data_IF_599878026662
#
_entry.id   IF_599878026662
#
_cell.length_a   1.000
_cell.length_b   1.000
_cell.length_c   1.000
_cell.angle_alpha   90.00
_cell.angle_beta   90.00
_cell.angle_gamma   90.00
#
_symmetry.space_group_name_H-M   'P 1'
#
loop_
_entity.id
_entity.type
_entity.pdbx_description
1 polymer ?
#
# COMPACT_ATOMS: atom_id res chain seq x y z
N UNK A 1 -19.37 12.88 0.28
CA UNK A 1 -18.71 11.86 -0.86
C UNK A 1 -19.28 11.72 -1.63
N UNK A 2 -19.16 11.13 -3.54
CA UNK A 2 -19.59 11.74 -4.29
C UNK A 2 -20.45 9.72 -4.59
N UNK A 3 -21.41 9.62 -4.72
CA UNK A 3 -21.79 8.44 -4.49
C UNK A 3 -21.95 7.22 -5.61
N UNK A 4 -21.07 6.27 -5.34
CA UNK A 4 -20.60 5.16 -5.94
C UNK A 4 -19.07 5.62 -7.38
N UNK A 5 -18.09 6.41 -5.97
CA UNK A 5 -17.01 6.56 -6.40
C UNK A 5 -15.63 5.26 -5.52
N UNK A 6 -15.02 4.63 -6.24
CA UNK A 6 -13.93 3.79 -5.33
C UNK A 6 -12.94 3.97 -4.80
N UNK A 7 -12.81 3.73 -3.71
CA UNK A 7 -11.75 4.18 -2.87
C UNK A 7 -10.44 3.58 -2.52
N UNK A 8 -9.44 3.75 -2.70
CA UNK A 8 -8.05 3.00 -2.17
C UNK A 8 -7.25 4.39 -1.26
N UNK A 9 -6.97 3.33 -0.52
CA UNK A 9 -6.02 3.17 0.45
C UNK A 9 -4.16 3.32 0.05
N UNK A 10 -3.91 4.03 0.64
CA UNK A 10 -2.17 4.09 -0.13
C UNK A 10 -1.38 4.30 1.23
N UNK A 11 -0.71 3.04 1.68
CA UNK A 11 0.36 3.08 2.86
C UNK A 11 1.42 3.77 2.63
N UNK A 12 1.99 4.27 3.05
CA UNK A 12 3.39 4.92 2.80
C UNK A 12 3.34 6.21 1.46
N UNK A 13 2.38 7.01 1.70
CA UNK A 13 2.35 8.08 0.41
C UNK A 13 3.26 8.93 0.38
N UNK A 14 3.97 9.17 1.07
CA UNK A 14 5.19 10.30 1.38
C UNK A 14 6.00 9.90 0.42
N UNK A 15 6.60 8.75 -0.23
CA UNK A 15 7.66 8.46 -1.07
C UNK A 15 7.68 8.94 -2.04
N UNK A 16 8.52 8.49 -3.20
CA UNK A 16 8.02 9.16 -4.80
C UNK A 16 7.54 8.09 -5.70
N UNK A 17 7.73 7.13 -5.16
CA UNK A 17 6.77 5.83 -5.91
C UNK A 17 5.04 5.75 -5.05
N UNK A 18 4.61 6.63 -3.57
CA UNK A 18 3.59 6.80 -3.22
C UNK A 18 3.15 7.88 -3.78
N UNK A 19 3.59 8.77 -4.05
CA UNK A 19 3.30 10.14 -4.28
C UNK A 19 2.52 9.70 -5.93
N UNK A 20 3.56 9.38 -6.92
CA UNK A 20 3.32 8.60 -7.94
C UNK A 20 1.95 7.83 -7.82
N UNK A 21 1.66 7.01 -7.27
CA UNK A 21 0.37 6.10 -7.16
C UNK A 21 -0.71 7.12 -6.29
N UNK A 22 -0.49 8.10 -5.87
CA UNK A 22 -1.46 8.91 -5.11
C UNK A 22 -1.97 9.76 -6.98
N UNK A 23 -1.02 10.03 -7.42
CA UNK A 23 -1.09 11.01 -8.62
C UNK A 23 -2.28 10.40 -9.71
N UNK A 24 -1.69 9.17 -9.94
CA UNK A 24 -1.96 7.88 -10.62
C UNK A 24 -3.46 7.76 -10.48
N UNK A 25 -4.10 7.29 -9.65
CA UNK A 25 -5.20 6.89 -8.36
C UNK A 25 -6.36 8.27 -8.92
N UNK A 26 -5.41 9.27 -8.38
CA UNK A 26 -6.46 10.36 -8.79
C UNK A 26 -6.80 11.12 -10.30
N UNK A 27 -5.74 10.76 -11.27
CA UNK A 27 -5.91 11.09 -12.79
C UNK A 27 -7.01 10.05 -13.60
N UNK A 28 -6.93 8.94 -12.63
CA UNK A 28 -8.16 8.17 -12.78
C UNK A 28 -9.80 7.65 -11.86
N UNK A 29 -9.23 9.29 -11.75
CA UNK A 29 -10.75 9.50 -10.76
C UNK A 29 -11.17 8.52 -9.44
N UNK A 30 -10.13 8.08 -8.92
CA UNK A 30 -10.82 7.36 -7.75
C UNK A 30 -10.29 8.40 -6.81
N UNK A 31 -11.07 8.29 -5.33
CA UNK A 31 -10.50 8.70 -4.09
C UNK A 31 -9.36 7.94 -3.67
N UNK A 32 -9.05 8.51 -2.85
CA UNK A 32 -7.88 8.27 -2.37
C UNK A 32 -7.56 8.36 -0.94
N UNK A 33 -7.56 7.56 0.38
CA UNK A 33 -6.75 7.60 1.78
C UNK A 33 -5.46 7.54 1.78
N UNK A 34 -4.46 8.46 2.35
CA UNK A 34 -3.64 8.64 2.89
C UNK A 34 -3.14 8.13 3.97
N UNK A 35 -2.54 6.98 4.10
CA UNK A 35 -2.04 6.31 5.41
C UNK A 35 -0.64 6.21 5.73
N UNK A 36 -0.32 6.69 6.91
CA UNK A 36 0.74 6.46 7.34
C UNK A 36 1.03 6.98 8.78
N UNK A 37 2.07 7.06 9.24
CA UNK A 37 2.70 7.50 10.68
C UNK A 37 2.55 9.18 10.95
N UNK A 38 3.38 9.70 10.13
CA UNK A 38 3.38 10.73 9.84
C UNK A 38 2.13 11.98 9.44
N UNK A 39 1.41 12.18 10.37
CA UNK A 39 -0.25 12.89 9.95
C UNK A 39 0.38 14.02 9.87
N UNK A 40 1.56 14.55 9.69
CA UNK A 40 2.06 16.08 9.24
C UNK A 40 2.24 16.15 7.83
N UNK A 41 2.98 15.55 7.73
CA UNK A 41 3.43 14.89 6.34
C UNK A 41 2.17 14.88 5.36
N UNK A 42 1.66 13.43 5.66
CA UNK A 42 -0.13 13.45 5.00
C UNK A 42 -0.40 14.62 4.78
N UNK A 43 -0.90 15.32 5.82
CA UNK A 43 -1.53 16.99 5.30
C UNK A 43 -0.77 17.60 4.58
N UNK A 44 0.63 17.76 4.40
CA UNK A 44 1.23 18.25 3.28
C UNK A 44 1.26 18.12 2.18
N UNK A 45 1.30 16.46 2.07
CA UNK A 45 0.83 15.83 0.44
C UNK A 45 -0.70 15.83 0.20
N UNK A 46 -1.52 16.03 1.49
CA UNK A 46 -2.97 16.37 0.79
C UNK A 46 -3.20 17.88 0.37
N UNK A 47 -2.62 18.78 0.88
CA UNK A 47 -2.89 19.93 0.36
C UNK A 47 -2.03 20.55 -0.61
N UNK A 48 -0.97 19.53 -1.13
CA UNK A 48 -0.07 20.06 -2.56
C UNK A 48 -1.28 18.94 -3.54
N UNK A 49 -1.53 18.09 -3.52
CA UNK A 49 -2.53 17.30 -4.23
C UNK A 49 -3.74 18.31 -4.40
N UNK A 50 -4.67 18.99 -3.27
CA UNK A 50 -5.59 20.02 -3.38
C UNK A 50 -5.29 20.93 -4.28
N UNK A 51 -4.02 21.73 -4.37
CA UNK A 51 -3.13 22.91 -5.02
C UNK A 51 -3.23 22.58 -6.90
N UNK A 52 -2.85 21.17 -6.79
CA UNK A 52 -3.06 20.47 -8.10
C UNK A 52 -4.19 20.27 -8.89
N UNK A 53 -5.46 20.80 -7.45
CA UNK A 53 -6.69 20.23 -8.36
C UNK A 53 -7.40 19.07 -7.93
N UNK A 54 -6.77 18.14 -7.00
CA UNK A 54 -7.38 16.42 -6.91
C UNK A 54 -8.09 17.31 -5.26
N UNK A 55 -9.54 17.81 -5.43
CA UNK A 55 -10.82 17.33 -4.01
C UNK A 55 -10.70 15.97 -3.19
N UNK A 56 -10.44 14.95 -3.55
CA UNK A 56 -10.93 13.71 -3.61
C UNK A 56 -9.91 12.84 -2.49
N UNK A 57 -9.12 13.23 -1.68
CA UNK A 57 -8.21 13.00 -1.15
C UNK A 57 -8.20 13.18 0.57
N UNK A 58 -8.28 12.19 0.93
CA UNK A 58 -8.51 12.15 2.55
C UNK A 58 -7.08 11.85 3.58
N UNK A 59 -6.96 11.56 4.55
CA UNK A 59 -5.74 11.14 5.38
C UNK A 59 -6.22 10.63 6.84
N UNK A 60 -5.50 9.30 7.11
CA UNK A 60 -5.67 8.45 8.18
C UNK A 60 -4.27 8.47 8.77
N UNK A 61 -4.56 8.34 10.47
CA UNK A 61 -3.34 8.02 11.19
C UNK A 61 -3.51 6.33 10.79
N UNK A 62 -1.85 5.99 10.69
CA UNK A 62 -1.65 4.41 10.25
C UNK A 62 -0.16 3.92 10.68
N UNK A 63 0.23 3.68 11.70
CA UNK A 63 1.73 3.01 11.60
C UNK A 63 1.04 1.26 11.63
N UNK A 64 1.67 0.85 10.22
CA UNK A 64 1.25 -0.76 9.99
C UNK A 64 1.42 -1.76 10.81
N UNK A 65 2.57 -1.62 11.76
CA UNK A 65 3.04 -2.29 12.74
C UNK A 65 2.04 -2.32 13.78
N UNK A 66 1.26 -1.39 13.87
CA UNK A 66 -0.12 -1.44 15.20
C UNK A 66 -1.07 -1.51 14.95
N UNK A 67 -1.48 -3.24 15.48
CA UNK A 67 -2.73 -3.18 15.35
C UNK A 67 -3.88 -2.53 15.69
N UNK A 68 -3.96 -1.77 16.70
CA UNK A 68 -4.74 -0.96 17.30
C UNK A 68 -4.82 0.67 16.01
N UNK A 69 -3.91 0.44 14.97
CA UNK A 69 -4.19 1.73 14.11
C UNK A 69 -5.18 1.24 12.85
N UNK A 70 -4.95 0.12 13.07
CA UNK A 70 -5.60 -0.63 11.36
C UNK A 70 -7.05 -0.88 12.13
N UNK A 71 -7.60 -1.29 13.72
CA UNK A 71 -8.90 -0.97 13.87
C UNK A 71 -9.19 0.11 14.25
N UNK A 72 -8.57 1.69 14.20
CA UNK A 72 -9.42 2.87 14.07
C UNK A 72 -9.55 2.70 12.95
N UNK A 73 -8.86 2.73 12.16
CA UNK A 73 -9.15 2.73 10.35
C UNK A 73 -10.15 1.99 9.70
N UNK A 74 -10.16 1.00 10.52
CA UNK A 74 -11.82 0.31 9.87
C UNK A 74 -13.02 1.19 10.24
N UNK A 75 -13.06 1.69 11.82
CA UNK A 75 -14.07 2.44 12.16
C UNK A 75 -14.30 3.82 10.78
N UNK A 76 -13.47 4.48 10.07
CA UNK A 76 -13.62 5.23 8.85
C UNK A 76 -14.28 4.52 7.93
N UNK A 77 -13.37 3.23 7.84
CA UNK A 77 -14.00 2.85 6.35
C UNK A 77 -15.23 2.10 6.16
N UNK A 78 -15.96 1.60 7.72
CA UNK A 78 -17.26 1.46 7.79
C UNK A 78 -18.38 1.95 7.52
N UNK A 79 -18.11 3.36 7.18
CA UNK A 79 -18.61 4.74 6.70
C UNK A 79 -18.53 4.86 5.35
N UNK A 80 -18.11 3.96 4.82
CA UNK A 80 -17.69 4.14 3.29
C UNK A 80 -18.78 3.40 2.13
N UNK A 81 -19.75 2.64 2.69
CA UNK A 81 -21.19 1.96 2.14
C UNK A 81 -20.48 1.36 0.97
N UNK A 82 -19.29 0.20 1.54
CA UNK A 82 -18.84 -0.76 0.91
C UNK A 82 -17.82 0.16 -0.71
N UNK A 83 -17.71 1.29 -0.71
CA UNK A 83 -16.88 1.41 -2.05
C UNK A 83 -15.04 1.35 -1.44
N UNK A 84 -14.45 0.62 -0.66
CA UNK A 84 -13.36 0.18 -0.42
C UNK A 84 -13.34 -0.38 -1.39
N UNK A 85 -12.23 0.04 -2.60
CA UNK A 85 -12.00 -0.95 -3.61
C UNK A 85 -10.03 -1.62 -3.57
N UNK A 86 -9.19 -1.08 -3.10
CA UNK A 86 -8.43 -1.87 -2.49
C UNK A 86 -7.42 -0.87 -1.71
N UNK A 87 -6.35 -1.29 -1.36
CA UNK A 87 -5.46 -1.19 -0.04
C UNK A 87 -3.73 -1.01 -1.22
N UNK A 88 -3.29 -0.53 -1.48
CA UNK A 88 -1.87 -0.29 -1.74
C UNK A 88 -0.92 0.14 -0.88
N UNK A 89 0.14 -0.64 -0.48
CA UNK A 89 1.42 -1.00 0.40
C UNK A 89 2.86 -0.92 -0.99
N UNK A 90 2.72 0.81 -0.16
CA UNK A 90 4.09 1.15 -1.04
C UNK A 90 5.61 0.62 -0.46
N UNK A 91 6.68 0.10 -0.50
CA UNK A 91 7.89 0.11 -0.33
C UNK A 91 8.91 0.39 -1.00
N UNK A 92 9.86 1.65 -0.85
CA UNK A 92 10.73 2.09 -1.09
C UNK A 92 11.70 1.75 -0.25
N UNK A 93 13.15 1.65 -0.81
CA UNK A 93 14.20 1.77 0.24
C UNK A 93 14.85 2.48 0.16
N UNK A 94 15.86 3.05 1.43
CA UNK A 94 16.52 4.13 1.39
C UNK A 94 18.00 4.00 1.63
N UNK A 95 18.54 4.59 0.78
CA UNK A 95 20.19 4.53 0.10
C UNK A 95 20.88 5.11 1.37
N UNK A 96 20.22 4.74 2.40
CA UNK A 96 20.58 4.70 3.90
C UNK A 96 20.24 3.87 4.94
N UNK A 97 19.77 2.66 4.04
CA UNK A 97 20.01 1.22 4.84
C UNK A 97 21.14 1.06 5.14
N UNK A 98 21.44 0.60 6.69
CA UNK A 98 22.99 0.25 6.81
C UNK A 98 22.95 -1.07 6.55
N UNK A 99 24.57 -1.49 5.80
CA UNK A 99 25.13 -2.69 5.68
C UNK A 99 24.50 -3.98 6.84
N UNK A 100 24.63 -4.98 6.55
CA UNK A 100 24.79 -6.24 7.52
C UNK A 100 25.56 -6.04 8.42
N UNK A 101 26.65 -5.67 8.63
CA UNK A 101 27.27 -5.55 10.25
C UNK A 101 26.56 -4.15 10.95
N UNK A 102 26.21 -2.99 10.17
CA UNK A 102 25.92 -2.03 10.64
C UNK A 102 23.99 -1.70 11.58
N UNK A 103 23.54 -2.35 10.91
CA UNK A 103 22.41 -3.08 11.16
C UNK A 103 22.08 -3.62 12.73
N UNK A 104 21.56 -2.96 13.75
CA UNK A 104 21.29 -3.31 14.88
C UNK A 104 20.13 -4.25 15.07
N UNK A 105 20.02 -4.56 15.70
CA UNK A 105 18.57 -5.41 16.97
C UNK A 105 17.33 -4.38 16.34
N UNK A 106 17.69 -3.32 16.72
CA UNK A 106 15.94 -2.56 17.19
C UNK A 106 16.25 -1.77 15.41
N UNK A 107 16.86 -1.35 14.76
CA UNK A 107 16.79 -0.71 13.44
C UNK A 107 16.08 -2.17 12.95
N UNK A 108 16.73 -3.35 12.73
CA UNK A 108 16.29 -4.65 12.02
C UNK A 108 14.82 -4.97 12.34
N UNK A 109 14.43 -4.68 13.50
CA UNK A 109 12.97 -5.16 13.90
C UNK A 109 12.28 -4.45 13.67
N UNK A 110 12.31 -3.25 13.43
CA UNK A 110 11.60 -2.03 12.97
C UNK A 110 11.18 -1.85 11.81
N UNK A 111 12.09 -2.24 11.21
CA UNK A 111 12.10 -2.70 9.57
C UNK A 111 11.81 -4.00 8.95
N UNK A 112 11.25 -4.93 10.05
CA UNK A 112 10.57 -5.83 10.17
C UNK A 112 9.24 -5.72 10.11
N UNK A 113 8.92 -5.18 11.41
CA UNK A 113 7.75 -4.56 11.46
C UNK A 113 6.94 -4.21 10.57
N UNK A 114 7.87 -2.81 9.94
CA UNK A 114 6.83 -2.47 9.37
C UNK A 114 6.66 -2.58 7.78
N UNK A 115 7.52 -3.92 7.38
CA UNK A 115 7.12 -3.95 6.13
C UNK A 115 6.50 -6.08 6.25
N UNK A 116 6.69 -6.36 7.38
CA UNK A 116 6.22 -8.05 7.50
C UNK A 116 4.89 -7.91 7.95
N UNK A 117 5.51 -7.80 9.38
CA UNK A 117 4.14 -7.65 10.66
C UNK A 117 3.36 -6.86 9.88
N UNK A 118 3.81 -5.44 9.67
CA UNK A 118 2.56 -4.28 9.10
C UNK A 118 1.47 -5.03 7.89
N UNK A 119 2.01 -5.49 7.12
CA UNK A 119 1.36 -6.12 5.98
C UNK A 119 0.77 -7.52 6.48
N UNK A 120 0.97 -8.29 7.38
CA UNK A 120 -0.25 -9.27 8.21
C UNK A 120 -0.70 -8.85 8.53
N UNK A 121 -0.72 -7.67 9.42
CA UNK A 121 -1.83 -7.43 10.17
C UNK A 121 -2.64 -6.31 9.58
N UNK A 122 -2.17 -5.94 8.46
CA UNK A 122 -2.95 -5.03 7.80
C UNK A 122 -4.08 -5.92 7.23
N UNK A 123 -3.40 -7.31 6.34
CA UNK A 123 -4.22 -8.30 5.59
C UNK A 123 -5.15 -8.81 6.61
N UNK A 124 -5.17 -9.29 7.67
CA UNK A 124 -5.68 -9.22 8.55
C UNK A 124 -7.11 -8.90 9.07
N UNK A 125 -7.24 -7.52 8.97
CA UNK A 125 -8.02 -6.51 9.30
C UNK A 125 -8.60 -5.98 8.10
N UNK A 126 -8.01 -5.64 7.32
CA UNK A 126 -8.69 -5.12 5.42
C UNK A 126 -9.53 -6.40 4.49
N UNK A 127 -8.47 -7.06 4.64
CA UNK A 127 -8.71 -8.68 3.49
C UNK A 127 -10.78 -8.77 4.05
N UNK A 128 -11.15 -8.65 5.45
CA UNK A 128 -12.77 -9.34 5.27
C UNK A 128 -13.79 -7.87 5.11
N UNK A 129 -13.23 -7.01 4.83
CA UNK A 129 -13.57 -5.73 4.04
C UNK A 129 -13.06 -5.60 2.85
N UNK A 130 -12.68 -5.73 2.34
CA UNK A 130 -11.88 -5.96 0.89
C UNK A 130 -13.80 -6.68 0.15
N UNK A 131 -14.88 -5.78 -0.27
CA UNK A 131 -16.32 -6.75 -0.48
C UNK A 131 -15.68 -7.69 -2.04
N UNK A 132 -16.05 -8.75 -1.56
CA UNK A 132 -15.92 -10.23 -2.64
C UNK A 132 -16.91 -10.16 -3.59
N UNK A 133 -17.82 -9.04 -3.62
CA UNK A 133 -18.33 -9.03 -4.58
C UNK A 133 -18.09 -7.59 -5.66
N UNK A 134 -16.97 -7.01 -5.20
CA UNK A 134 -16.67 -5.91 -6.07
C UNK A 134 -15.17 -5.61 -6.68
N UNK A 135 -14.41 -7.30 -6.48
CA UNK A 135 -12.84 -7.72 -6.73
C UNK A 135 -12.15 -6.36 -6.06
N UNK A 136 -11.89 -6.70 -4.89
CA UNK A 136 -11.09 -5.87 -4.04
C UNK A 136 -9.75 -6.10 -4.30
N UNK A 137 -8.38 -5.16 -4.08
CA UNK A 137 -7.02 -5.23 -4.30
C UNK A 137 -6.70 -5.50 -2.70
N UNK A 138 -4.99 -5.98 -3.34
CA UNK A 138 -4.30 -6.11 -1.94
C UNK A 138 -3.20 -5.66 -2.30
N UNK A 139 -2.24 -4.51 -3.13
CA UNK A 139 -1.51 -4.48 -3.82
C UNK A 139 -0.21 -4.10 -2.76
N UNK A 140 1.18 -5.04 -3.65
CA UNK A 140 2.11 -4.45 -3.00
C UNK A 140 3.12 -4.02 -4.20
N UNK A 141 2.90 -2.69 -4.22
CA UNK A 141 4.32 -2.44 -5.05
C UNK A 141 5.69 -1.95 -4.47
N UNK A 142 6.13 -2.57 -4.54
CA UNK A 142 7.82 -2.85 -4.32
C UNK A 142 9.11 -2.39 -5.27
N UNK A 143 9.67 -1.47 -4.58
CA UNK A 143 10.86 -0.51 -5.67
C UNK A 143 11.93 -1.74 -5.89
N UNK A 144 12.04 -1.61 -7.44
CA UNK A 144 13.07 -2.31 -8.50
C UNK A 144 14.37 -1.80 -7.54
N UNK A 145 15.14 -3.00 -6.99
CA UNK A 145 16.58 -2.79 -6.64
C UNK A 145 17.55 -2.33 -7.24
N UNK A 146 18.22 -1.51 -7.39
CA UNK A 146 19.59 -1.62 -8.63
C UNK A 146 20.44 -2.36 -8.12
N UNK A 147 21.83 -2.57 -9.02
CA UNK A 147 22.72 -3.59 -8.31
C UNK A 147 23.63 -2.99 -7.29
N UNK A 148 23.64 -1.90 -7.21
CA UNK A 148 24.56 -0.68 -6.22
C UNK A 148 23.29 -1.27 -4.80
N UNK A 149 22.72 -1.13 -4.79
CA UNK A 149 21.42 -0.75 -3.19
C UNK A 149 21.38 -2.05 -3.13
N UNK A 150 21.56 -2.93 -3.17
CA UNK A 150 21.50 -4.72 -2.53
C UNK A 150 22.48 -5.01 -1.26
N UNK A 151 21.31 -4.35 -0.24
CA UNK A 151 21.73 -4.79 0.95
C UNK A 151 21.16 -6.15 1.81
N UNK A 152 21.47 -7.30 2.53
CA UNK A 152 20.98 -8.83 2.81
C UNK A 152 19.34 -8.15 3.17
N UNK A 153 19.45 -7.37 3.85
CA UNK A 153 17.81 -7.11 4.37
C UNK A 153 16.97 -6.62 3.34
N UNK A 154 16.98 -5.83 2.82
CA UNK A 154 15.98 -5.41 1.32
C UNK A 154 15.93 -6.67 0.48
N UNK A 155 16.80 -7.61 -0.02
CA UNK A 155 16.88 -8.83 -0.05
C UNK A 155 15.58 -9.54 0.57
N UNK A 156 15.80 -9.65 1.81
CA UNK A 156 15.47 -10.31 2.80
C UNK A 156 13.59 -10.63 2.43
N UNK A 157 13.70 -9.38 2.65
CA UNK A 157 11.91 -8.53 3.11
C UNK A 157 11.26 -8.66 1.66
N UNK A 158 11.90 -8.46 0.56
CA UNK A 158 11.43 -8.80 -0.86
C UNK A 158 11.36 -10.48 -1.05
N UNK A 159 11.80 -11.04 -0.67
CA UNK A 159 11.63 -12.37 -0.83
C UNK A 159 10.77 -13.07 -0.02
N UNK A 160 10.41 -12.36 1.25
CA UNK A 160 9.64 -12.78 2.37
C UNK A 160 8.33 -12.28 1.97
N UNK A 161 7.81 -11.07 1.60
CA UNK A 161 6.73 -10.28 1.15
C UNK A 161 6.01 -10.91 -0.32
N UNK A 162 6.85 -11.33 -1.00
CA UNK A 162 6.23 -12.17 -1.83
C UNK A 162 5.97 -13.36 -1.70
N UNK A 163 6.98 -14.04 -0.79
CA UNK A 163 6.47 -15.18 -0.43
C UNK A 163 5.14 -15.75 0.65
N UNK A 164 4.74 -14.43 1.33
CA UNK A 164 3.90 -14.34 2.03
C UNK A 164 2.52 -13.95 1.20
N UNK A 165 3.11 -12.67 0.10
CA UNK A 165 1.35 -12.79 -0.72
C UNK A 165 1.26 -13.85 -1.63
N UNK A 166 1.93 -14.55 -1.86
CA UNK A 166 1.73 -15.44 -2.70
C UNK A 166 1.05 -16.72 -2.06
N UNK A 167 1.44 -16.45 -0.93
CA UNK A 167 0.84 -18.29 0.10
C UNK A 167 -0.33 -17.12 0.47
N UNK A 168 -0.77 -15.91 0.67
CA UNK A 168 -1.88 -15.36 1.13
C UNK A 168 -3.17 -15.40 -0.31
N UNK A 169 -2.83 -15.35 -1.28
CA UNK A 169 -3.39 -15.11 -2.69
C UNK A 169 -3.47 -16.55 -3.09
N UNK A 170 -2.84 -17.66 -2.73
CA UNK A 170 -3.57 -19.20 -2.59
C UNK A 170 -4.78 -19.80 -1.49
N UNK A 171 -3.81 -19.05 0.04
CA UNK A 171 -5.47 -19.57 0.50
C UNK A 171 -6.43 -18.90 0.55
N UNK A 172 -6.92 -17.65 -0.35
CA UNK A 172 -8.00 -16.76 -0.09
C UNK A 172 -8.48 -16.88 -2.17
N UNK A 173 -7.55 -17.85 -2.81
CA UNK A 173 -7.95 -18.03 -3.93
C UNK A 173 -9.67 -18.21 -4.11
N UNK A 174 -10.38 -18.57 -3.27
CA UNK A 174 -11.95 -18.77 -3.75
C UNK A 174 -12.30 -17.38 -3.08
N UNK A 175 -11.58 -16.42 -2.64
CA UNK A 175 -11.84 -14.68 -2.65
C UNK A 175 -11.49 -14.49 -3.97
N UNK A 176 -13.01 -13.70 -4.33
CA UNK A 176 -12.69 -12.38 -5.70
C UNK A 176 -11.33 -11.24 -5.52
N UNK A 177 -10.69 -11.75 -4.90
CA UNK A 177 -9.65 -10.42 -4.27
C UNK A 177 -8.26 -10.56 -5.07
N UNK A 178 -7.69 -9.36 -5.88
CA UNK A 178 -6.82 -9.34 -6.46
C UNK A 178 -5.46 -8.91 -5.46
N UNK A 179 -4.77 -10.36 -5.17
CA UNK A 179 -3.97 -10.27 -3.96
C UNK A 179 -2.24 -9.99 -4.83
N UNK A 180 -1.23 -9.31 -4.52
CA UNK A 180 -0.48 -9.29 -5.82
C UNK A 180 0.97 -8.43 -5.21
N UNK A 181 2.31 -8.72 -5.13
CA UNK A 181 3.49 -8.51 -5.29
C UNK A 181 3.82 -8.11 -6.43
N UNK A 182 4.38 -6.74 -6.72
CA UNK A 182 4.58 -5.92 -7.79
C UNK A 182 6.05 -5.09 -7.70
N UNK A 183 6.95 -5.82 -8.62
CA UNK A 183 8.04 -5.02 -8.61
C UNK A 183 7.81 -3.60 -9.43
N UNK A 184 8.14 -2.46 -8.96
CA UNK A 184 7.69 -1.41 -10.30
C UNK A 184 9.06 -0.52 -9.69
N UNK A 185 9.62 0.29 -11.31
CA UNK A 185 10.52 1.44 -10.99
C UNK A 185 9.11 2.85 -11.54
N UNK A 186 9.89 3.68 -11.40
CA UNK A 186 9.32 4.87 -11.82
C UNK A 186 8.64 5.16 -13.17
N UNK A 187 9.55 4.31 -13.80
CA UNK A 187 9.20 4.19 -15.47
C UNK A 187 7.78 3.49 -15.79
N UNK A 188 7.73 2.47 -15.04
CA UNK A 188 7.13 1.78 -15.64
C UNK A 188 5.69 1.70 -14.64
N UNK A 189 5.69 2.50 -13.02
CA UNK A 189 4.77 1.88 -12.44
C UNK A 189 3.40 2.59 -12.44
N UNK A 190 3.15 4.20 -13.45
CA UNK A 190 1.56 4.00 -13.92
C UNK A 190 1.20 2.65 -14.90
N UNK A 191 1.58 2.32 -15.79
CA UNK A 191 1.28 1.15 -16.74
C UNK A 191 1.24 0.35 -15.93
N UNK A 192 2.13 -0.19 -15.28
CA UNK A 192 2.14 -1.71 -13.85
C UNK A 192 0.54 -1.49 -13.11
N UNK A 193 0.88 -0.49 -12.65
CA UNK A 193 -0.26 0.04 -11.44
C UNK A 193 -2.01 -0.14 -11.99
N UNK A 194 -2.06 0.83 -12.96
CA UNK A 194 -3.61 0.38 -13.99
C UNK A 194 -3.78 -1.05 -14.13
N UNK A 195 -2.83 -1.75 -14.83
CA UNK A 195 -2.90 -3.25 -15.33
C UNK A 195 -3.32 -4.11 -14.32
N UNK A 196 -3.49 -3.66 -12.85
CA UNK A 196 -3.79 -4.22 -12.01
C UNK A 196 -4.69 -3.83 -10.70
N UNK A 197 -4.45 -2.50 -10.87
CA UNK A 197 -6.51 -2.42 -10.44
C UNK A 197 -7.30 -2.67 -11.09
N UNK A 198 -7.64 -2.83 -12.44
CA UNK A 198 -8.96 -3.77 -12.82
C UNK A 198 -8.92 -5.08 -13.08
N UNK A 199 -9.30 -5.70 -11.96
CA UNK A 199 -10.21 -7.27 -12.23
C UNK A 199 -11.00 -7.04 -12.89
N UNK A 200 -11.32 -6.51 -14.25
CA UNK A 200 -11.69 -7.10 -15.12
C UNK A 200 -11.34 -8.12 -15.80
N UNK A 201 -11.68 -9.41 -15.32
CA UNK A 201 -12.08 -10.75 -15.90
C UNK A 201 -11.26 -10.79 -16.87
N UNK A 202 -10.21 -12.13 -16.94
CA UNK A 202 -10.41 -13.24 -17.42
C UNK A 202 -11.79 -14.22 -17.83
N UNK A 203 -12.45 -13.26 -18.76
CA UNK A 203 -13.64 -14.51 -19.11
C UNK A 203 -13.02 -15.05 -20.31
#
# INVERSE_FOLDING_TARGET
MAEGQRVYIICNPNTDIGKSVAYTLLDENYQIILAGPDYSALKALQKQLDQDGFNHVSVALLEPSKEIDWKNLIEILERLDNQLAGIIHVHEYESTDPELFEMDYEMFSAKMDAHLWGTYVGAKHIVPLLHTESSGSLLHLVETMKEDDFSMYNAMIKRALDAMLTMMAKELKESNLNIKYIEVDDASLKEVLLLNLDNTANE
#
